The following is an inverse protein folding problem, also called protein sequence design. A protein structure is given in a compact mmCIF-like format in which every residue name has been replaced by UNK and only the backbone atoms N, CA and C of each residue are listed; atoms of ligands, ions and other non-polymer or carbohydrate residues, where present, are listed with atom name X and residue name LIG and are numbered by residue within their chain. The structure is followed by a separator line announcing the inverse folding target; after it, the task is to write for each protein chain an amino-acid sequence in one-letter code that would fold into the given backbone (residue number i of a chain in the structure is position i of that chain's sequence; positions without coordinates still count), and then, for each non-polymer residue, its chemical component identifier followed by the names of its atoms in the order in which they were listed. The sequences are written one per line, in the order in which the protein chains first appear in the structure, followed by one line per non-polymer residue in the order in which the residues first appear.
data_IF_132342764698
#
_entry.id   IF_132342764698
#
_cell.length_a   1.000
_cell.length_b   1.000
_cell.length_c   1.000
_cell.angle_alpha   90.00
_cell.angle_beta   90.00
_cell.angle_gamma   90.00
#
_symmetry.space_group_name_H-M   'P 1'
#
loop_
_entity.id
_entity.type
_entity.pdbx_description
1 polymer ?
#
# COMPACT_ATOMS: atom_id res chain seq x y z
N UNK A 1 -13.42 -18.85 -41.09
CA UNK A 1 -13.19 -19.01 -39.91
C UNK A 1 -12.46 -18.83 -38.70
N UNK A 2 -10.85 -18.59 -39.04
CA UNK A 2 -10.26 -17.99 -38.54
C UNK A 2 -9.99 -16.44 -38.10
N UNK A 3 -11.11 -15.83 -38.44
CA UNK A 3 -11.36 -14.27 -37.83
C UNK A 3 -11.74 -13.93 -36.82
N UNK A 4 -13.22 -14.90 -36.57
CA UNK A 4 -13.60 -15.41 -35.91
C UNK A 4 -13.04 -16.02 -34.19
N UNK A 5 -12.19 -16.61 -34.97
CA UNK A 5 -11.39 -17.16 -33.80
C UNK A 5 -10.41 -16.10 -32.18
N UNK A 6 -9.90 -15.40 -33.73
CA UNK A 6 -8.76 -14.59 -33.02
C UNK A 6 -9.75 -13.51 -32.55
N UNK A 7 -10.77 -12.64 -32.94
CA UNK A 7 -11.68 -12.10 -32.19
C UNK A 7 -11.73 -12.25 -30.50
N UNK A 8 -12.63 -14.41 -30.33
CA UNK A 8 -12.50 -15.06 -29.37
C UNK A 8 -11.82 -14.77 -28.24
N UNK A 9 -10.62 -15.47 -29.26
CA UNK A 9 -9.24 -15.24 -28.34
C UNK A 9 -8.86 -13.79 -27.67
N UNK A 10 -9.32 -13.10 -28.32
CA UNK A 10 -9.00 -11.53 -27.96
C UNK A 10 -9.82 -10.90 -26.55
N UNK A 11 -10.80 -11.26 -26.82
CA UNK A 11 -11.97 -11.04 -25.50
C UNK A 11 -11.82 -11.98 -24.39
N UNK A 12 -11.64 -13.02 -24.49
CA UNK A 12 -10.90 -14.13 -23.65
C UNK A 12 -10.05 -12.91 -22.81
N UNK A 13 -9.01 -13.35 -23.65
CA UNK A 13 -7.49 -12.50 -22.71
C UNK A 13 -7.84 -11.04 -21.76
N UNK A 14 -8.87 -10.27 -22.63
CA UNK A 14 -9.03 -9.18 -22.14
C UNK A 14 -10.13 -9.27 -20.76
N UNK A 15 -11.10 -10.30 -20.96
CA UNK A 15 -11.32 -10.91 -19.49
C UNK A 15 -10.35 -11.49 -18.46
N UNK A 16 -9.82 -11.85 -18.80
CA UNK A 16 -8.36 -12.80 -18.00
C UNK A 16 -7.72 -11.38 -17.33
N UNK A 17 -7.04 -10.58 -17.99
CA UNK A 17 -6.53 -9.22 -18.03
C UNK A 17 -7.15 -8.36 -17.15
N UNK A 18 -8.42 -8.25 -17.07
CA UNK A 18 -9.65 -7.76 -16.10
C UNK A 18 -9.51 -8.19 -14.98
N UNK A 19 -9.55 -9.81 -15.08
CA UNK A 19 -9.86 -10.43 -13.52
C UNK A 19 -8.38 -10.95 -13.23
N UNK A 20 -7.47 -11.05 -13.58
CA UNK A 20 -6.01 -10.26 -12.79
C UNK A 20 -5.98 -8.92 -12.54
N UNK A 21 -6.13 -7.91 -13.10
CA UNK A 21 -6.23 -6.26 -12.41
C UNK A 21 -6.77 -6.35 -10.97
N UNK A 22 -8.45 -7.06 -11.03
CA UNK A 22 -9.20 -7.07 -9.52
C UNK A 22 -8.43 -7.92 -8.57
N UNK A 23 -7.90 -8.54 -8.68
CA UNK A 23 -6.63 -9.81 -7.79
C UNK A 23 -5.52 -8.81 -6.80
N UNK A 24 -4.94 -7.72 -7.88
CA UNK A 24 -4.37 -6.61 -7.48
C UNK A 24 -4.61 -5.62 -6.32
N UNK A 25 -5.96 -5.39 -6.54
CA UNK A 25 -6.29 -3.98 -5.66
C UNK A 25 -6.96 -4.41 -4.11
N UNK A 26 -6.97 -5.61 -3.85
CA UNK A 26 -7.11 -6.23 -2.36
C UNK A 26 -6.50 -6.54 -1.66
N UNK A 27 -6.11 -5.20 -1.06
CA UNK A 27 -5.56 -5.19 0.61
C UNK A 27 -6.33 -4.38 0.88
N UNK A 28 -7.52 -5.33 1.39
CA UNK A 28 -8.77 -5.15 2.43
C UNK A 28 -8.44 -4.46 3.62
N UNK A 29 -8.31 -3.72 4.46
CA UNK A 29 -7.88 -3.20 5.95
C UNK A 29 -9.32 -3.84 7.08
N UNK A 30 -8.23 -4.26 8.30
CA UNK A 30 -9.51 -4.99 8.66
C UNK A 30 -10.12 -3.83 9.52
N UNK A 31 -11.41 -4.15 9.50
CA UNK A 31 -12.86 -3.82 10.52
C UNK A 31 -12.56 -2.48 11.70
N UNK A 32 -11.01 -3.06 12.29
CA UNK A 32 -11.07 -2.07 13.29
C UNK A 32 -10.22 -1.11 12.51
N UNK A 33 -9.37 -0.93 11.21
CA UNK A 33 -8.52 -0.26 10.90
C UNK A 33 -9.45 0.77 10.06
N UNK A 34 -10.60 0.33 9.55
CA UNK A 34 -11.07 1.07 8.52
C UNK A 34 -11.49 2.50 8.83
N UNK A 35 -11.59 2.83 10.32
CA UNK A 35 -11.64 4.49 10.57
C UNK A 35 -10.77 5.23 10.36
N UNK A 36 -9.35 4.78 10.00
CA UNK A 36 -8.26 5.40 9.82
C UNK A 36 -7.42 4.96 8.37
N UNK A 37 -8.66 4.75 7.75
CA UNK A 37 -8.11 4.11 6.41
C UNK A 37 -7.19 5.29 5.36
N UNK A 38 -7.82 6.24 5.35
CA UNK A 38 -7.28 7.51 5.18
C UNK A 38 -5.53 8.37 5.04
N UNK A 39 -4.99 7.03 6.46
CA UNK A 39 -3.46 7.45 6.61
C UNK A 39 -2.66 6.55 5.87
N UNK A 40 -3.05 5.52 5.27
CA UNK A 40 -2.58 4.34 4.08
C UNK A 40 -2.30 4.89 3.29
N UNK A 41 -0.78 4.93 2.67
CA UNK A 41 -0.26 5.52 1.87
C UNK A 41 1.23 5.40 1.93
N UNK A 42 1.53 5.90 1.18
CA UNK A 42 3.39 6.37 0.88
C UNK A 42 3.09 8.28 1.23
N UNK A 43 3.26 8.84 2.27
CA UNK A 43 3.69 9.82 2.83
C UNK A 43 5.30 10.42 2.47
N UNK A 44 5.16 11.85 1.62
CA UNK A 44 6.26 12.15 1.54
C UNK A 44 6.43 13.89 2.09
N UNK A 45 7.51 14.19 3.15
CA UNK A 45 7.84 15.56 2.55
C UNK A 45 9.20 15.80 2.87
N UNK A 46 9.47 17.20 2.19
CA UNK A 46 10.91 17.08 1.64
C UNK A 46 11.86 18.28 2.94
N UNK A 47 10.66 19.13 3.41
CA UNK A 47 11.05 20.50 3.94
C UNK A 47 10.44 20.38 5.38
N UNK A 48 9.17 19.50 5.78
CA UNK A 48 8.27 19.81 6.93
C UNK A 48 8.97 19.12 8.21
N UNK A 49 10.18 17.76 8.21
CA UNK A 49 10.79 17.76 8.87
C UNK A 49 11.52 18.29 10.30
N UNK A 50 11.27 18.90 11.28
CA UNK A 50 11.59 19.88 12.02
C UNK A 50 12.62 18.97 13.74
N UNK A 51 13.37 19.48 13.90
CA UNK A 51 14.07 19.13 15.38
C UNK A 51 14.38 20.05 16.31
N UNK A 52 13.94 20.21 17.24
CA UNK A 52 14.05 21.15 18.26
C UNK A 52 14.37 20.71 19.44
N UNK A 53 15.89 20.98 19.65
CA UNK A 53 16.26 20.41 21.23
C UNK A 53 17.06 21.31 21.77
N UNK A 54 17.11 21.52 23.13
CA UNK A 54 17.87 22.63 23.76
C UNK A 54 19.52 22.79 23.60
N UNK A 55 20.08 21.57 23.38
CA UNK A 55 21.38 21.31 23.26
C UNK A 55 21.99 21.16 21.89
N UNK A 56 21.09 21.33 20.84
CA UNK A 56 21.13 20.42 19.31
C UNK A 56 20.69 21.51 18.38
N UNK A 57 20.95 21.91 17.45
CA UNK A 57 20.86 22.86 16.98
C UNK A 57 19.83 22.61 16.07
N UNK A 58 18.90 23.39 15.79
CA UNK A 58 17.63 23.53 14.84
C UNK A 58 18.25 23.09 13.28
N UNK A 59 17.25 21.45 13.12
CA UNK A 59 17.33 21.28 12.15
C UNK A 59 16.16 20.63 11.03
N UNK A 60 16.20 21.11 9.90
CA UNK A 60 15.77 20.57 8.93
C UNK A 60 16.09 19.40 8.48
N UNK A 61 14.52 18.08 7.94
CA UNK A 61 15.15 17.27 7.13
C UNK A 61 13.60 16.67 6.17
N UNK A 62 13.80 16.20 5.45
CA UNK A 62 12.95 15.24 4.71
C UNK A 62 12.45 13.90 4.82
N UNK A 63 11.37 13.93 5.15
CA UNK A 63 10.64 12.48 5.60
C UNK A 63 10.32 11.95 4.50
N UNK A 64 10.09 10.62 4.70
CA UNK A 64 8.95 9.21 3.88
C UNK A 64 8.65 8.22 4.88
N UNK A 65 7.09 8.12 4.84
CA UNK A 65 6.36 7.17 5.41
C UNK A 65 5.30 6.16 4.65
N UNK A 66 5.47 5.16 4.77
CA UNK A 66 5.27 3.87 4.24
C UNK A 66 4.04 3.41 4.87
N UNK A 67 3.00 3.68 5.28
CA UNK A 67 2.08 3.48 6.05
C UNK A 67 0.91 2.02 5.43
N UNK A 68 0.80 1.26 6.40
CA UNK A 68 0.60 -0.46 5.25
C UNK A 68 -0.20 -0.96 6.60
N UNK A 69 -1.15 -1.53 6.21
CA UNK A 69 -1.87 -2.82 6.93
C UNK A 69 -0.85 -3.95 7.68
N UNK A 70 -0.64 -3.77 8.50
CA UNK A 70 0.22 -5.26 8.90
C UNK A 70 -0.62 -6.63 8.81
N UNK A 71 0.35 -7.70 8.39
CA UNK A 71 -0.82 -8.87 7.92
C UNK A 71 -1.53 -9.41 9.61
N UNK A 72 -2.15 -9.55 9.64
CA UNK A 72 -2.28 -10.37 10.89
C UNK A 72 -2.02 -11.32 11.41
N UNK A 73 -1.36 -11.72 12.18
CA UNK A 73 -0.18 -12.51 13.00
C UNK A 73 -0.94 -13.85 13.41
N UNK A 74 -1.47 -14.88 13.22
CA UNK A 74 -1.84 -15.53 13.19
C UNK A 74 -1.54 -16.80 15.00
N UNK A 75 -0.43 -16.24 14.99
CA UNK A 75 -0.38 -16.27 16.49
C UNK A 75 -0.26 -15.01 17.52
N UNK A 76 -0.03 -15.12 18.58
CA UNK A 76 -0.28 -13.97 19.82
C UNK A 76 1.11 -13.59 20.17
N UNK A 77 1.78 -13.81 19.37
CA UNK A 77 3.50 -13.80 20.20
C UNK A 77 4.26 -13.06 18.99
N UNK A 78 3.73 -12.42 17.69
CA UNK A 78 4.52 -11.43 16.61
C UNK A 78 4.69 -10.50 17.23
N UNK A 79 5.66 -9.77 17.84
CA UNK A 79 5.87 -8.32 18.36
C UNK A 79 7.02 -8.04 17.03
N UNK A 80 6.05 -6.90 16.12
CA UNK A 80 7.15 -6.50 15.31
C UNK A 80 8.27 -5.21 16.24
N UNK A 81 9.31 -6.02 16.49
CA UNK A 81 10.02 -4.98 17.10
C UNK A 81 11.15 -5.00 16.12
N UNK A 82 10.97 -3.27 15.25
CA UNK A 82 11.84 -2.87 14.30
C UNK A 82 11.69 -3.31 13.04
N UNK A 83 11.32 -2.79 11.63
CA UNK A 83 12.37 -2.77 10.43
C UNK A 83 13.42 -1.83 10.92
#
# INVERSE_FOLDING_TARGET
MRRITIILINFVLFFISLFLFSLLINAELSKNNEKISWIVGKWRSEFSGKVVWPSIPTMTFGEELNIQEAPMAGTSGVQFLNW
#
